data_IF_385079092702
#
_entry.id   IF_385079092702
#
_cell.length_a   1.000
_cell.length_b   1.000
_cell.length_c   1.000
_cell.angle_alpha   90.00
_cell.angle_beta   90.00
_cell.angle_gamma   90.00
#
_symmetry.space_group_name_H-M   'P 1'
#
loop_
_entity.id
_entity.type
_entity.pdbx_description
1 polymer ?
#
# COMPACT_ATOMS: atom_id res chain seq x y z
N UNK A 1 -2.59 7.40 -8.97
CA UNK A 1 -1.66 7.00 -9.94
C UNK A 1 -1.43 7.75 -11.04
N UNK A 2 -2.38 8.87 -11.75
CA UNK A 2 -2.39 9.27 -13.09
C UNK A 2 -1.64 10.38 -13.01
N UNK A 3 -1.19 11.00 -12.09
CA UNK A 3 -0.43 12.20 -11.58
C UNK A 3 1.35 11.35 -12.22
N UNK A 4 1.48 10.43 -11.81
CA UNK A 4 2.68 9.60 -12.22
C UNK A 4 2.62 8.94 -13.37
N UNK A 5 2.15 9.30 -14.67
CA UNK A 5 1.83 8.63 -15.92
C UNK A 5 1.27 7.17 -15.69
N UNK A 6 0.49 6.88 -14.51
CA UNK A 6 -0.19 5.45 -14.40
C UNK A 6 -1.47 5.56 -14.94
N UNK A 7 -2.49 4.60 -15.44
CA UNK A 7 -3.53 4.97 -16.08
C UNK A 7 -4.61 4.52 -14.54
N UNK A 8 -4.22 4.41 -13.13
CA UNK A 8 -5.31 3.94 -12.61
C UNK A 8 -5.13 4.99 -11.12
N UNK A 9 -6.25 5.22 -10.70
CA UNK A 9 -6.53 5.07 -9.01
C UNK A 9 -6.80 4.11 -8.22
N UNK A 10 -6.53 4.07 -6.94
CA UNK A 10 -6.80 3.12 -6.30
C UNK A 10 -6.82 3.46 -5.01
N UNK A 11 -7.28 2.62 -3.52
CA UNK A 11 -7.52 2.39 -2.60
C UNK A 11 -6.78 1.28 -1.81
N UNK A 12 -6.67 1.15 -0.45
CA UNK A 12 -6.47 0.16 0.36
C UNK A 12 -7.34 -0.64 1.04
N UNK A 13 -8.11 -1.74 0.84
CA UNK A 13 -8.88 -2.53 1.92
C UNK A 13 -7.73 -3.16 3.12
N UNK A 14 -8.74 -2.68 3.91
CA UNK A 14 -7.80 -3.40 5.30
C UNK A 14 -8.75 -3.27 6.38
N UNK A 15 -8.40 -4.00 7.22
CA UNK A 15 -9.01 -3.70 9.54
C UNK A 15 -8.88 -2.12 9.53
N UNK A 16 -9.45 -1.68 10.26
CA UNK A 16 -9.13 -0.24 10.85
C UNK A 16 -9.43 -0.31 12.78
N UNK A 17 -9.54 -1.45 13.20
CA UNK A 17 -9.81 -1.53 14.12
C UNK A 17 -8.89 -1.95 15.13
N UNK A 18 -8.17 -1.43 16.01
CA UNK A 18 -6.76 -1.73 17.17
C UNK A 18 -6.80 -3.32 17.12
N UNK A 19 -8.01 -4.24 17.50
CA UNK A 19 -7.65 -5.45 17.54
C UNK A 19 -7.57 -6.12 16.23
N UNK A 20 -8.30 -5.91 15.62
CA UNK A 20 -8.07 -6.67 14.21
C UNK A 20 -6.72 -6.27 13.63
N UNK A 21 -6.33 -5.23 13.87
CA UNK A 21 -4.66 -4.84 13.12
C UNK A 21 -3.83 -5.90 13.86
N UNK A 22 -4.06 -6.17 15.58
CA UNK A 22 -2.98 -6.43 16.34
C UNK A 22 -3.31 -8.34 15.77
N UNK A 23 -4.60 -8.84 15.36
CA UNK A 23 -4.39 -10.09 14.87
C UNK A 23 -3.79 -10.63 13.60
N UNK A 24 -4.39 -9.49 12.33
CA UNK A 24 -3.86 -9.50 11.18
C UNK A 24 -4.29 -8.99 10.20
N UNK A 25 -2.81 -7.90 9.96
CA UNK A 25 -3.05 -6.63 9.59
C UNK A 25 -2.95 -6.56 8.00
N UNK A 26 -3.68 -7.87 7.37
CA UNK A 26 -3.58 -8.07 6.00
C UNK A 26 -4.10 -7.01 5.29
N UNK A 27 -3.62 -6.59 4.27
CA UNK A 27 -4.02 -5.20 3.48
C UNK A 27 -3.94 -5.70 2.00
N UNK A 28 -4.93 -5.17 1.29
CA UNK A 28 -4.45 -5.29 -0.64
C UNK A 28 -4.92 -4.03 -0.86
N UNK A 29 -4.18 -3.99 -1.45
CA UNK A 29 -4.09 -2.14 -2.62
C UNK A 29 -4.70 -2.57 -3.79
N UNK A 30 -5.81 -1.97 -3.53
CA UNK A 30 -6.44 -2.61 -5.21
C UNK A 30 -6.60 -1.22 -5.96
N UNK A 31 -6.01 -1.24 -7.65
CA UNK A 31 -6.33 -0.12 -8.48
C UNK A 31 -7.04 -0.96 -9.76
N UNK A 32 -7.72 0.87 -9.93
CA UNK A 32 -8.71 0.58 -11.11
C UNK A 32 -8.52 1.23 -12.23
N UNK A 33 -8.29 0.40 -13.54
CA UNK A 33 -7.97 1.03 -14.38
C UNK A 33 -8.84 2.39 -15.12
N UNK A 34 -8.39 3.28 -15.76
CA UNK A 34 -9.19 4.31 -16.21
C UNK A 34 -8.82 4.25 -18.06
N UNK A 35 -9.85 3.93 -18.64
CA UNK A 35 -9.90 3.25 -19.66
C UNK A 35 -9.99 4.92 -20.44
N UNK A 36 -10.84 5.73 -20.21
CA UNK A 36 -10.51 7.27 -20.57
C UNK A 36 -8.94 7.66 -20.48
N UNK A 37 -8.13 7.10 -20.17
CA UNK A 37 -6.37 7.79 -20.49
C UNK A 37 -5.69 7.11 -21.43
N UNK A 38 -6.57 6.11 -22.08
CA UNK A 38 -5.54 5.00 -23.18
C UNK A 38 -5.68 6.08 -24.10
N UNK A 39 -4.95 6.56 -25.22
CA UNK A 39 -4.69 8.30 -26.01
C UNK A 39 -5.76 7.32 -27.06
N UNK A 40 -5.31 6.08 -27.67
CA UNK A 40 -6.08 5.47 -28.80
C UNK A 40 -7.43 5.46 -28.69
N UNK A 41 -8.53 5.99 -29.17
CA UNK A 41 -10.08 5.65 -28.98
C UNK A 41 -10.10 4.00 -29.76
N UNK A 42 -9.68 3.24 -30.56
CA UNK A 42 -9.89 2.43 -31.41
C UNK A 42 -9.23 1.20 -30.22
N UNK A 43 -7.89 0.91 -29.99
CA UNK A 43 -7.36 0.48 -28.06
C UNK A 43 -8.49 0.21 -27.47
N UNK A 44 -8.83 1.51 -27.12
CA UNK A 44 -9.57 1.88 -25.91
C UNK A 44 -10.70 0.77 -25.96
N UNK A 45 -11.86 1.17 -26.91
CA UNK A 45 -12.69 0.76 -27.16
C UNK A 45 -12.56 -0.96 -27.23
N UNK A 46 -11.54 -1.84 -27.79
CA UNK A 46 -11.46 -2.93 -27.61
C UNK A 46 -10.76 -3.54 -26.52
N UNK A 47 -10.45 -2.72 -25.44
CA UNK A 47 -10.10 -2.75 -24.07
C UNK A 47 -11.27 -2.91 -23.23
N UNK A 48 -12.31 -2.28 -23.47
CA UNK A 48 -13.74 -2.46 -22.78
C UNK A 48 -14.70 -3.39 -23.33
N UNK A 49 -14.38 -3.56 -24.88
CA UNK A 49 -15.41 -4.76 -24.97
C UNK A 49 -14.80 -6.01 -24.31
N UNK A 50 -13.17 -6.35 -24.14
CA UNK A 50 -12.48 -7.62 -23.39
C UNK A 50 -12.99 -7.24 -22.26
N UNK A 51 -12.72 -6.47 -21.42
CA UNK A 51 -12.72 -6.06 -20.34
C UNK A 51 -14.49 -6.53 -19.43
N UNK A 52 -15.60 -6.45 -20.73
CA UNK A 52 -16.88 -6.60 -20.42
C UNK A 52 -17.26 -7.94 -20.52
N UNK A 53 -16.52 -8.92 -20.82
CA UNK A 53 -17.08 -10.29 -21.53
C UNK A 53 -16.05 -11.15 -20.29
N UNK A 54 -15.56 -10.22 -19.45
CA UNK A 54 -14.81 -11.79 -18.49
C UNK A 54 -15.77 -11.42 -17.19
N UNK A 55 -15.76 -13.10 -16.31
CA UNK A 55 -16.23 -13.02 -15.09
C UNK A 55 -15.32 -13.26 -14.07
N UNK A 56 -14.82 -12.30 -13.15
CA UNK A 56 -13.37 -12.79 -12.38
C UNK A 56 -13.63 -13.19 -11.09
N UNK A 57 -15.15 -13.48 -10.75
CA UNK A 57 -15.59 -14.19 -9.58
C UNK A 57 -16.26 -15.80 -9.95
N UNK A 58 -15.86 -16.37 -9.27
CA UNK A 58 -16.50 -17.73 -9.55
C UNK A 58 -18.28 -17.50 -8.87
N UNK A 59 -19.11 -18.07 -9.68
CA UNK A 59 -20.70 -18.41 -9.13
C UNK A 59 -20.69 -18.73 -8.16
N UNK A 60 -20.08 -19.82 -7.32
CA UNK A 60 -19.73 -19.89 -6.04
C UNK A 60 -19.40 -18.90 -5.17
N UNK A 61 -17.99 -18.32 -5.84
CA UNK A 61 -18.25 -17.24 -4.27
C UNK A 61 -19.19 -15.72 -4.47
N UNK A 62 -19.45 -15.71 -5.35
CA UNK A 62 -20.56 -14.52 -5.48
C UNK A 62 -22.42 -14.96 -4.86
N UNK A 63 -22.44 -16.33 -4.94
CA UNK A 63 -23.59 -17.27 -3.64
C UNK A 63 -23.07 -17.05 -2.56
N UNK A 64 -22.10 -17.30 -1.88
CA UNK A 64 -21.67 -17.15 -0.86
C UNK A 64 -21.45 -16.14 -0.14
N UNK A 65 -21.51 -14.94 -0.71
CA UNK A 65 -21.97 -13.59 -1.03
C UNK A 65 -23.02 -12.98 -0.52
N UNK A 66 -23.55 -13.61 -1.24
CA UNK A 66 -25.57 -13.30 -1.16
C UNK A 66 -25.69 -14.07 0.33
N UNK A 67 -25.26 -15.32 0.76
CA UNK A 67 -25.96 -16.40 1.67
C UNK A 67 -24.89 -15.27 2.86
N UNK A 68 -23.73 -14.97 2.98
CA UNK A 68 -23.32 -13.78 3.97
C UNK A 68 -23.86 -12.54 3.87
N UNK A 69 -24.69 -12.06 3.10
CA UNK A 69 -25.31 -10.55 3.34
C UNK A 69 -26.78 -10.78 4.10
N UNK A 70 -27.10 -12.06 3.80
CA UNK A 70 -28.77 -12.70 4.65
C UNK A 70 -28.82 -13.69 6.10
N UNK A 71 -27.30 -13.53 6.01
CA UNK A 71 -27.45 -14.19 7.50
C UNK A 71 -26.45 -13.25 8.64
N UNK A 72 -25.89 -12.45 7.71
CA UNK A 72 -24.86 -11.34 8.66
C UNK A 72 -23.32 -12.38 8.76
N UNK A 73 -23.03 -13.36 8.41
CA UNK A 73 -21.56 -13.77 8.76
C UNK A 73 -22.15 -15.07 8.09
N UNK A 74 -20.84 -15.72 8.58
CA UNK A 74 -20.15 -17.50 8.22
C UNK A 74 -20.39 -18.02 9.14
N UNK A 75 -20.62 -19.45 8.89
CA UNK A 75 -19.93 -20.92 9.66
C UNK A 75 -18.32 -20.85 9.44
N UNK A 76 -17.84 -21.73 10.54
CA UNK A 76 -16.47 -21.86 9.63
C UNK A 76 -15.99 -22.66 8.19
N UNK A 77 -17.28 -23.41 8.16
CA UNK A 77 -17.72 -24.37 6.77
C UNK A 77 -17.43 -23.34 5.40
N UNK A 78 -18.39 -22.60 5.44
CA UNK A 78 -18.66 -21.67 4.98
C UNK A 78 -17.58 -20.65 4.54
N UNK A 79 -16.95 -20.44 6.08
CA UNK A 79 -15.61 -19.23 5.53
C UNK A 79 -14.84 -20.14 4.68
N UNK A 80 -14.20 -21.09 5.31
CA UNK A 80 -13.60 -21.65 4.48
C UNK A 80 -13.48 -21.95 3.09
N UNK A 81 -14.93 -22.75 3.04
CA UNK A 81 -15.08 -22.46 0.93
C UNK A 81 -14.96 -21.29 0.46
N UNK A 82 -15.28 -20.04 1.18
CA UNK A 82 -15.40 -18.75 0.36
C UNK A 82 -13.90 -18.43 0.61
N UNK A 83 -12.66 -18.64 1.55
CA UNK A 83 -11.33 -18.19 0.77
C UNK A 83 -11.20 -18.97 0.00
N UNK A 84 -11.06 -20.27 -0.55
CA UNK A 84 -11.34 -21.19 -2.10
C UNK A 84 -11.42 -20.21 -3.06
N UNK A 85 -12.91 -19.88 -2.62
CA UNK A 85 -13.68 -20.19 -4.09
C UNK A 85 -12.93 -18.26 -4.48
N UNK A 86 -12.73 -17.40 -3.34
CA UNK A 86 -12.39 -16.00 -3.32
C UNK A 86 -10.60 -16.28 -3.99
N UNK A 87 -9.93 -17.12 -3.66
CA UNK A 87 -8.63 -17.70 -4.16
C UNK A 87 -8.21 -17.70 -5.84
N UNK A 88 -9.35 -18.35 -6.32
CA UNK A 88 -9.56 -18.18 -7.93
C UNK A 88 -9.24 -17.27 -8.28
N UNK A 89 -9.83 -16.11 -7.46
CA UNK A 89 -10.28 -14.84 -8.91
C UNK A 89 -8.41 -14.39 -8.73
N UNK A 90 -7.96 -14.53 -7.84
CA UNK A 90 -6.25 -13.66 -7.76
C UNK A 90 -5.37 -14.96 -8.32
N UNK A 91 -5.56 -16.44 -8.77
CA UNK A 91 -4.85 -17.35 -9.56
C UNK A 91 -4.28 -16.60 -10.50
N UNK A 92 -2.95 -16.87 -10.96
CA UNK A 92 -2.26 -16.62 -12.00
C UNK A 92 -2.85 -17.84 -13.37
N UNK A 93 -3.06 -17.30 -14.04
CA UNK A 93 -3.52 -18.09 -16.07
C UNK A 93 -2.60 -17.38 -16.45
N UNK A 94 -1.52 -18.94 -17.34
CA UNK A 94 -0.81 -18.64 -18.51
C UNK A 94 -1.48 -18.46 -19.44
N UNK A 95 -3.03 -18.62 -19.97
CA UNK A 95 -3.51 -18.34 -20.86
C UNK A 95 -4.02 -17.02 -20.93
N UNK A 96 -3.78 -16.51 -22.08
CA UNK A 96 -4.20 -14.89 -22.43
C UNK A 96 -5.64 -14.97 -23.09
N UNK A 97 -6.56 -13.71 -23.17
CA UNK A 97 -7.85 -14.06 -23.26
C UNK A 97 -7.70 -13.18 -24.72
N UNK A 98 -6.93 -13.27 -25.36
CA UNK A 98 -6.39 -12.27 -26.46
C UNK A 98 -5.30 -12.71 -27.44
N UNK A 99 -5.52 -12.35 -28.42
CA UNK A 99 -4.38 -12.70 -29.62
C UNK A 99 -3.07 -11.70 -29.22
N UNK A 100 -1.95 -12.62 -29.88
CA UNK A 100 -0.68 -11.48 -29.57
C UNK A 100 -0.63 -10.46 -30.20
N UNK A 101 -1.53 -10.00 -31.34
CA UNK A 101 -1.39 -8.90 -31.42
C UNK A 101 -2.22 -7.73 -31.09
N UNK A 102 -3.07 -8.04 -30.41
CA UNK A 102 -4.27 -7.60 -28.96
C UNK A 102 -3.11 -6.82 -28.18
N UNK A 103 -2.70 -8.21 -27.44
CA UNK A 103 -1.96 -8.21 -26.29
C UNK A 103 -0.66 -7.15 -26.61
N UNK A 104 0.01 -7.31 -27.71
CA UNK A 104 1.41 -6.27 -28.08
C UNK A 104 0.65 -5.02 -28.54
N UNK A 105 -0.24 -4.48 -28.90
CA UNK A 105 -1.09 -3.26 -28.87
C UNK A 105 -1.41 -3.00 -27.75
N UNK A 106 -1.93 -3.38 -26.92
CA UNK A 106 -1.85 -3.15 -25.10
C UNK A 106 -0.93 -2.99 -24.66
N UNK A 107 0.18 -3.66 -24.53
CA UNK A 107 1.14 -3.50 -23.94
C UNK A 107 2.43 -2.35 -24.35
N UNK A 108 2.21 -2.21 -25.72
CA UNK A 108 2.82 -0.80 -26.24
C UNK A 108 2.24 0.76 -25.96
N UNK A 109 1.14 0.31 -25.52
CA UNK A 109 0.13 1.99 -25.06
C UNK A 109 0.72 1.94 -23.66
N UNK A 110 0.77 0.80 -22.58
CA UNK A 110 1.08 0.65 -21.16
C UNK A 110 1.20 -0.63 -21.17
N UNK A 111 2.37 -0.98 -20.22
CA UNK A 111 2.41 -2.49 -20.00
C UNK A 111 1.07 -2.96 -18.78
N UNK A 112 0.69 -2.03 -18.10
CA UNK A 112 -0.14 -2.39 -16.93
C UNK A 112 -1.45 -2.91 -17.55
N UNK A 113 -2.03 -1.96 -18.53
CA UNK A 113 -2.82 -2.21 -19.39
C UNK A 113 -3.28 -3.39 -20.12
N UNK A 114 -1.75 -3.98 -20.66
CA UNK A 114 -2.28 -5.39 -21.00
C UNK A 114 -2.32 -6.55 -20.00
N UNK A 115 -1.68 -6.07 -18.38
CA UNK A 115 -1.46 -6.62 -17.80
C UNK A 115 -2.94 -7.07 -16.84
N UNK A 116 -3.62 -6.31 -16.92
CA UNK A 116 -5.11 -6.11 -16.68
C UNK A 116 -5.66 -6.47 -17.85
N UNK A 117 -6.10 -6.33 -18.62
CA UNK A 117 -7.03 -6.35 -19.78
C UNK A 117 -6.80 -8.19 -20.60
N UNK A 118 -5.83 -8.04 -20.56
CA UNK A 118 -5.28 -9.33 -21.53
C UNK A 118 -5.74 -11.22 -21.10
N UNK A 119 -5.85 -11.20 -19.35
CA UNK A 119 -6.12 -12.19 -18.62
C UNK A 119 -7.36 -12.24 -17.84
N UNK A 120 -7.69 -13.42 -17.54
CA UNK A 120 -9.24 -13.83 -17.18
C UNK A 120 -9.70 -13.10 -16.01
N UNK A 121 -8.46 -12.98 -14.55
CA UNK A 121 -8.81 -12.35 -13.35
C UNK A 121 -7.45 -11.38 -13.20
N UNK A 122 -7.83 -11.06 -11.95
CA UNK A 122 -6.86 -9.85 -11.48
C UNK A 122 -5.78 -10.42 -10.66
N UNK A 123 -4.68 -11.27 -10.97
CA UNK A 123 -3.69 -12.06 -10.40
C UNK A 123 -2.94 -11.50 -9.41
N UNK A 124 -2.06 -11.93 -8.44
CA UNK A 124 -2.07 -11.25 -7.49
C UNK A 124 -0.47 -10.40 -8.22
N UNK A 125 -0.28 -9.21 -8.11
CA UNK A 125 1.23 -8.91 -8.98
C UNK A 125 2.37 -8.91 -7.59
N UNK A 126 1.78 -8.65 -6.56
CA UNK A 126 3.28 -9.12 -5.83
C UNK A 126 2.75 -9.14 -4.22
N UNK A 127 3.37 -10.16 -3.57
CA UNK A 127 2.51 -10.10 -1.73
C UNK A 127 4.06 -9.78 -0.93
N UNK A 128 3.96 -8.52 -0.30
CA UNK A 128 4.91 -7.98 0.66
C UNK A 128 4.98 -8.35 1.97
N UNK A 129 6.07 -9.37 2.46
CA UNK A 129 6.13 -8.94 3.85
C UNK A 129 7.14 -8.53 4.55
N UNK A 130 6.26 -7.98 5.56
CA UNK A 130 6.76 -7.05 6.49
C UNK A 130 8.63 -7.70 7.34
N UNK A 131 9.43 -6.73 7.53
CA UNK A 131 10.59 -6.94 7.98
C UNK A 131 11.24 -5.73 9.04
N UNK A 132 11.73 -5.78 9.76
CA UNK A 132 12.27 -4.92 11.16
C UNK A 132 13.58 -4.22 10.33
N UNK A 133 13.98 -4.81 9.96
CA UNK A 133 15.59 -4.30 9.27
C UNK A 133 15.53 -4.70 7.58
N UNK A 134 14.77 -3.09 6.83
CA UNK A 134 14.84 -3.76 5.34
C UNK A 134 16.50 -3.68 4.70
N UNK A 135 17.50 -2.36 5.46
CA UNK A 135 18.70 -2.95 4.77
C UNK A 135 19.46 -4.06 4.88
N UNK A 136 18.95 -4.78 6.33
CA UNK A 136 19.53 -5.63 6.24
C UNK A 136 19.20 -6.94 5.47
N UNK A 137 17.60 -6.73 5.10
CA UNK A 137 17.31 -7.88 4.39
C UNK A 137 17.65 -7.88 3.04
N UNK A 138 17.74 -6.10 2.36
CA UNK A 138 18.39 -5.81 0.98
C UNK A 138 20.02 -6.68 0.61
N UNK A 139 20.40 -6.16 1.68
CA UNK A 139 21.88 -6.95 1.93
C UNK A 139 22.10 -8.29 1.92
N UNK A 140 21.36 -9.13 2.03
CA UNK A 140 20.93 -10.70 2.43
C UNK A 140 20.40 -11.23 1.35
N UNK A 141 19.79 -10.35 0.29
CA UNK A 141 19.17 -10.70 -0.56
C UNK A 141 20.29 -11.33 -2.21
N UNK A 142 20.95 -11.13 -2.20
CA UNK A 142 22.00 -11.51 -2.95
C UNK A 142 22.49 -12.47 -2.62
N UNK A 143 23.02 -13.62 -1.54
CA UNK A 143 23.21 -14.23 -0.47
C UNK A 143 21.76 -15.51 -1.62
N UNK A 144 20.69 -15.57 -1.17
CA UNK A 144 19.78 -15.75 -1.28
C UNK A 144 19.24 -15.87 -2.96
N UNK A 145 19.94 -15.67 -4.37
CA UNK A 145 19.76 -15.64 -5.49
C UNK A 145 18.53 -14.17 -5.42
N UNK A 146 18.64 -13.43 -5.13
CA UNK A 146 17.05 -12.27 -5.09
C UNK A 146 18.25 -11.12 -5.42
N UNK A 147 18.26 -10.71 -6.36
CA UNK A 147 18.41 -9.38 -6.78
C UNK A 147 17.80 -7.92 -6.65
N UNK A 148 17.87 -7.50 -5.89
CA UNK A 148 17.69 -6.54 -5.20
C UNK A 148 17.28 -5.70 -6.14
N UNK A 149 16.18 -3.99 -5.97
CA UNK A 149 16.26 -2.68 -6.79
C UNK A 149 17.50 -2.07 -5.82
N UNK A 150 18.82 -1.00 -6.15
CA UNK A 150 19.58 -0.34 -5.56
C UNK A 150 18.39 0.60 -4.49
N UNK A 151 17.86 0.86 -5.41
CA UNK A 151 16.86 2.12 -4.57
C UNK A 151 15.86 1.41 -3.48
N UNK A 152 16.00 1.97 -2.39
CA UNK A 152 14.72 1.94 -1.41
C UNK A 152 13.93 3.30 -1.47
N UNK A 153 12.58 2.79 -1.36
CA UNK A 153 11.64 4.03 -1.41
C UNK A 153 11.01 4.42 0.02
N UNK A 154 10.70 5.44 0.29
CA UNK A 154 9.92 6.08 1.42
C UNK A 154 11.73 6.98 2.08
N UNK A 155 11.26 7.10 3.65
CA UNK A 155 12.27 8.03 4.12
C UNK A 155 13.74 6.88 4.30
N UNK A 156 14.68 7.87 4.46
CA UNK A 156 16.01 7.19 4.85
C UNK A 156 15.94 6.47 5.95
N UNK A 157 17.36 5.76 6.53
CA UNK A 157 17.51 4.84 7.71
C UNK A 157 17.14 5.84 8.89
N UNK A 158 16.37 5.32 9.77
CA UNK A 158 16.01 6.40 11.03
C UNK A 158 16.09 5.35 12.25
N UNK A 159 16.09 5.68 13.85
CA UNK A 159 16.25 5.60 15.11
C UNK A 159 14.80 5.12 15.16
N UNK A 160 14.29 6.38 14.63
CA UNK A 160 12.13 6.08 14.92
C UNK A 160 11.67 6.13 13.27
N UNK A 161 11.95 4.87 12.79
CA UNK A 161 11.38 5.06 10.99
C UNK A 161 9.70 5.51 11.15
N UNK A 162 9.63 6.30 10.02
CA UNK A 162 8.49 7.04 9.74
C UNK A 162 8.06 6.16 8.51
N UNK A 163 6.51 6.52 8.29
CA UNK A 163 5.61 5.93 7.06
C UNK A 163 5.97 4.25 7.05
N UNK A 164 7.06 3.86 5.66
CA UNK A 164 6.84 2.71 5.79
C UNK A 164 8.47 3.27 4.38
N UNK A 165 9.02 2.26 4.34
CA UNK A 165 10.64 2.08 3.39
C UNK A 165 10.36 0.77 2.73
N UNK A 166 10.56 0.43 1.35
CA UNK A 166 10.30 -0.46 0.72
C UNK A 166 11.25 -0.55 -0.52
N UNK A 167 11.43 -1.91 -1.33
CA UNK A 167 12.32 -2.12 -2.45
C UNK A 167 11.47 -3.48 -2.97
N UNK A 168 12.19 -3.16 -4.69
CA UNK A 168 11.29 -4.26 -4.76
C UNK A 168 12.65 -5.19 -6.26
N UNK A 169 12.22 -6.53 -6.54
CA UNK A 169 13.35 -7.31 -7.24
C UNK A 169 12.35 -7.71 -8.05
N UNK A 170 13.01 -8.37 -9.58
CA UNK A 170 12.35 -9.18 -10.39
C UNK A 170 12.57 -10.60 -9.82
N UNK A 171 10.91 -11.07 -9.43
CA UNK A 171 11.10 -12.58 -9.14
C UNK A 171 10.82 -13.68 -10.40
N UNK A 172 10.12 -13.42 -11.10
CA UNK A 172 9.82 -14.75 -11.73
C UNK A 172 9.28 -14.00 -13.59
N UNK A 173 9.64 -14.15 -14.89
CA UNK A 173 9.51 -14.00 -15.97
C UNK A 173 8.39 -15.30 -16.43
N UNK A 174 7.12 -15.01 -16.77
CA UNK A 174 6.12 -16.23 -17.05
C UNK A 174 5.73 -16.22 -18.08
N UNK A 175 5.68 -17.15 -19.13
CA UNK A 175 5.33 -18.02 -20.24
C UNK A 175 3.84 -17.45 -20.42
N UNK A 176 3.74 -16.67 -21.54
CA UNK A 176 2.08 -16.72 -21.98
C UNK A 176 1.95 -17.51 -23.36
N UNK A 177 0.49 -18.10 -22.95
CA UNK A 177 -0.12 -18.53 -24.13
C UNK A 177 -1.40 -17.86 -24.98
N UNK A 178 -1.23 -16.78 -26.06
CA UNK A 178 -2.36 -16.42 -26.33
C UNK A 178 -3.55 -17.15 -27.22
N UNK A 179 -4.53 -16.72 -27.28
CA UNK A 179 -5.47 -17.79 -28.75
C UNK A 179 -4.94 -17.88 -29.55
N UNK A 180 -4.48 -17.53 -30.19
CA UNK A 180 -3.98 -18.22 -31.53
C UNK A 180 -2.86 -18.88 -31.95
N UNK A 181 -2.65 -19.27 -30.24
CA UNK A 181 -2.30 -20.39 -30.15
C UNK A 181 -0.18 -20.20 -30.10
N UNK A 182 -0.08 -18.77 -30.27
CA UNK A 182 1.14 -18.17 -29.87
C UNK A 182 1.80 -18.15 -28.66
N UNK A 183 3.38 -18.14 -28.62
CA UNK A 183 4.19 -18.10 -26.92
C UNK A 183 4.53 -16.47 -26.97
N UNK A 184 4.50 -16.34 -26.06
CA UNK A 184 4.85 -15.03 -25.78
C UNK A 184 5.64 -14.82 -24.22
N UNK A 185 6.42 -13.83 -23.78
CA UNK A 185 6.38 -13.36 -22.59
C UNK A 185 5.74 -12.41 -21.69
N UNK A 186 5.29 -12.44 -20.08
CA UNK A 186 4.95 -11.58 -19.78
C UNK A 186 5.81 -11.09 -18.21
N UNK A 187 6.31 -9.93 -18.26
CA UNK A 187 7.15 -10.23 -16.96
C UNK A 187 6.21 -8.78 -16.07
N UNK A 188 5.25 -9.85 -15.21
CA UNK A 188 4.51 -9.11 -14.17
C UNK A 188 4.85 -8.88 -12.82
N UNK A 189 5.73 -10.30 -12.83
CA UNK A 189 5.67 -10.83 -11.18
C UNK A 189 6.99 -9.97 -10.34
N UNK A 190 6.83 -9.19 -9.52
CA UNK A 190 7.65 -8.58 -8.83
C UNK A 190 7.62 -9.39 -7.05
N UNK A 191 8.40 -9.60 -6.89
CA UNK A 191 8.49 -9.38 -4.92
C UNK A 191 8.73 -7.93 -4.77
N UNK A 192 8.69 -7.69 -3.30
CA UNK A 192 8.58 -6.82 -3.03
C UNK A 192 9.13 -6.69 -1.54
N UNK A 193 8.91 -6.07 -0.22
CA UNK A 193 9.80 -5.84 0.76
C UNK A 193 9.54 -4.81 1.49
N UNK A 194 9.06 -4.65 2.79
CA UNK A 194 8.50 -3.40 3.40
C UNK A 194 9.11 -3.30 4.93
N UNK A 195 9.48 -2.14 5.34
CA UNK A 195 9.86 -1.88 6.84
C UNK A 195 8.25 -0.91 7.58
N UNK A 196 7.78 -1.04 7.67
CA UNK A 196 6.80 -0.20 8.85
C UNK A 196 7.08 0.98 10.08
N UNK A 197 6.91 1.80 9.50
CA UNK A 197 7.09 3.05 10.81
C UNK A 197 5.51 3.48 12.00
N UNK A 198 6.24 4.59 12.18
CA UNK A 198 5.07 5.38 12.92
C UNK A 198 4.27 6.01 11.57
N UNK A 199 2.77 6.23 12.22
CA UNK A 199 2.10 7.02 11.38
C UNK A 199 2.15 8.02 11.59
N UNK A 200 2.61 9.15 10.24
CA UNK A 200 2.42 10.47 10.65
C UNK A 200 0.51 11.35 10.87
N UNK A 201 1.12 12.57 11.66
CA UNK A 201 -0.23 13.18 11.25
C UNK A 201 -0.11 14.26 10.30
N UNK A 202 -1.21 14.74 9.70
CA UNK A 202 -0.80 15.85 8.50
C UNK A 202 -0.12 16.69 9.19
N UNK A 203 0.60 17.00 9.62
CA UNK A 203 1.53 18.29 10.27
C UNK A 203 2.80 17.31 10.01
N UNK A 204 3.47 15.98 10.52
CA UNK A 204 4.40 15.47 9.92
C UNK A 204 4.39 15.05 8.70
N UNK A 205 3.38 14.64 8.10
CA UNK A 205 3.12 14.13 6.67
C UNK A 205 4.00 15.88 5.79
N UNK A 206 2.67 16.84 5.70
CA UNK A 206 3.69 17.74 5.47
C UNK A 206 4.92 17.88 5.33
N UNK A 207 5.34 18.09 6.61
CA UNK A 207 7.00 17.88 6.82
C UNK A 207 8.21 16.80 6.02
N UNK A 208 7.56 15.48 5.81
CA UNK A 208 7.67 14.52 5.26
C UNK A 208 8.18 15.22 4.25
N UNK A 209 6.89 15.49 3.33
CA UNK A 209 6.89 15.79 1.94
C UNK A 209 7.42 16.61 0.99
N UNK A 210 7.93 17.37 2.31
CA UNK A 210 8.81 19.08 1.60
C UNK A 210 10.61 18.38 1.92
N UNK A 211 10.80 17.29 3.26
CA UNK A 211 11.67 16.88 2.94
C UNK A 211 12.49 16.20 1.70
N UNK A 212 11.16 15.62 1.33
CA UNK A 212 10.92 14.26 0.07
C UNK A 212 11.29 15.37 -1.57
N UNK A 213 10.43 16.07 -1.29
CA UNK A 213 10.72 16.97 -2.50
C UNK A 213 12.37 18.05 -2.24
N UNK A 214 12.80 18.50 -1.34
CA UNK A 214 13.65 19.38 -1.38
C UNK A 214 15.12 18.16 -1.41
N UNK A 215 14.87 17.14 -1.17
CA UNK A 215 16.17 16.14 -1.52
C UNK A 215 16.21 15.48 -3.32
N UNK A 216 14.74 15.89 -3.71
CA UNK A 216 14.93 15.38 -5.16
C UNK A 216 14.46 13.99 -5.76
N UNK A 217 15.12 14.17 -7.08
CA UNK A 217 15.66 12.60 -7.71
C UNK A 217 17.23 12.56 -7.53
N UNK A 218 17.79 11.65 -7.02
CA UNK A 218 19.32 11.03 -7.10
C UNK A 218 19.04 10.45 -8.93
N UNK A 219 20.67 10.76 -9.27
CA UNK A 219 20.96 9.65 -10.65
C UNK A 219 21.40 8.63 -10.01
N UNK A 220 22.60 8.45 -9.32
CA UNK A 220 22.73 7.41 -7.97
C UNK A 220 22.90 7.43 -6.82
N UNK A 221 22.22 5.63 -6.25
CA UNK A 221 21.09 5.52 -5.27
C UNK A 221 22.38 5.59 -4.13
N UNK A 222 23.73 5.53 -4.40
CA UNK A 222 24.49 6.03 -3.00
C UNK A 222 24.53 7.03 -2.64
N UNK A 223 25.03 8.41 -3.45
CA UNK A 223 24.48 10.06 -3.19
C UNK A 223 22.85 10.46 -2.96
N UNK A 224 22.58 9.56 -3.58
CA UNK A 224 21.06 10.50 -3.32
C UNK A 224 20.28 9.55 -1.94
N UNK A 225 20.69 8.66 -1.52
CA UNK A 225 20.62 7.94 -0.15
C UNK A 225 21.11 8.84 0.84
N UNK A 226 22.67 9.43 0.76
CA UNK A 226 23.32 10.41 1.80
C UNK A 226 22.67 11.75 1.53
N UNK A 227 22.10 11.92 0.66
CA UNK A 227 21.56 13.10 0.53
C UNK A 227 20.03 13.27 1.18
N UNK A 228 19.50 12.46 0.79
CA UNK A 228 18.46 11.97 1.40
C UNK A 228 18.30 12.25 2.44
N UNK A 229 19.29 11.12 3.55
CA UNK A 229 19.59 11.32 4.84
C UNK A 229 20.16 12.51 5.33
N UNK A 230 20.85 13.54 4.84
CA UNK A 230 21.25 14.97 5.20
C UNK A 230 20.24 16.04 5.24
N UNK A 231 19.28 15.53 4.17
CA UNK A 231 17.97 16.82 4.33
C UNK A 231 16.96 16.28 5.28
N UNK A 232 17.03 14.85 5.59
CA UNK A 232 16.09 14.58 6.72
C UNK A 232 16.55 14.40 7.67
N UNK A 233 17.60 15.11 8.12
CA UNK A 233 17.92 15.30 9.53
C UNK A 233 17.39 16.70 10.10
N UNK A 234 16.31 17.24 9.54
CA UNK A 234 15.88 18.41 9.37
C UNK A 234 14.40 17.43 10.86
N UNK A 235 14.07 15.95 10.17
CA UNK A 235 12.86 15.42 11.05
C UNK A 235 13.23 15.12 12.40
N UNK A 236 12.41 15.49 13.55
CA UNK A 236 13.10 15.06 14.63
C UNK A 236 13.06 13.51 14.74
N UNK A 237 14.46 12.78 15.29
CA UNK A 237 14.69 10.99 15.13
C UNK A 237 14.23 10.74 16.51
N UNK A 238 12.91 10.87 17.72
CA UNK A 238 12.89 10.87 18.91
C UNK A 238 11.14 10.61 19.20
N UNK A 239 10.66 9.61 19.60
CA UNK A 239 9.47 9.28 20.13
C UNK A 239 9.03 10.79 20.83
N UNK A 240 9.91 10.94 21.36
CA UNK A 240 9.65 12.46 22.46
C UNK A 240 9.40 13.35 21.15
N UNK A 241 10.42 14.10 20.64
CA UNK A 241 10.21 14.93 19.94
C UNK A 241 8.94 14.85 18.59
N UNK A 242 8.86 13.65 18.30
CA UNK A 242 7.74 13.84 17.20
C UNK A 242 6.38 13.56 17.75
N UNK A 243 6.20 13.21 19.55
CA UNK A 243 4.75 13.45 20.52
C UNK A 243 4.97 14.88 20.36
N UNK A 244 6.03 15.94 20.78
CA UNK A 244 5.84 17.01 21.56
C UNK A 244 5.76 17.87 20.19
N UNK A 245 5.96 17.64 19.35
CA UNK A 245 5.98 18.44 17.98
C UNK A 245 4.82 18.05 17.17
N UNK A 246 3.56 16.91 17.98
CA UNK A 246 2.66 16.69 17.06
C UNK A 246 2.77 16.21 15.77
N UNK A 247 3.98 15.59 15.05
CA UNK A 247 4.40 14.97 14.04
C UNK A 247 3.81 13.43 13.93
N UNK A 248 4.06 12.47 14.78
CA UNK A 248 3.61 11.04 14.66
C UNK A 248 2.43 10.85 15.34
N UNK A 249 1.68 9.59 15.16
CA UNK A 249 0.41 9.28 16.18
C UNK A 249 0.46 8.34 17.23
N UNK A 250 0.45 8.19 18.49
CA UNK A 250 1.05 7.58 19.50
C UNK A 250 -0.25 6.87 20.11
N UNK A 251 0.19 5.53 20.70
CA UNK A 251 -1.10 4.84 21.41
C UNK A 251 -0.74 4.72 23.04
N UNK A 252 -1.78 5.41 24.18
CA UNK A 252 -1.15 5.62 25.61
C UNK A 252 -1.66 4.38 25.90
N UNK A 253 -0.97 4.05 27.55
CA UNK A 253 -1.48 3.06 28.02
C UNK A 253 -1.12 2.92 29.30
N UNK A 254 -1.84 3.00 30.42
CA UNK A 254 -1.34 3.18 31.92
C UNK A 254 -0.64 1.86 31.86
N UNK A 255 0.50 1.68 32.80
CA UNK A 255 1.31 0.99 33.33
C UNK A 255 0.68 0.66 34.70
N UNK A 256 1.12 -0.22 35.59
CA UNK A 256 0.49 -1.03 37.04
C UNK A 256 0.51 0.48 37.85
N UNK A 257 1.74 0.81 37.77
CA UNK A 257 1.89 2.14 38.41
C UNK A 257 1.18 2.95 38.24
N UNK A 258 0.70 3.37 36.33
CA UNK A 258 -0.21 4.76 36.61
C UNK A 258 -1.15 4.60 37.11
N UNK A 259 -1.75 3.27 36.63
CA UNK A 259 -3.43 2.62 37.11
C UNK A 259 -3.42 3.40 38.86
N UNK A 260 -2.94 2.59 39.59
CA UNK A 260 -2.53 2.87 41.65
C UNK A 260 -2.82 4.60 41.69
N UNK A 261 -2.32 5.33 40.39
CA UNK A 261 -2.45 6.80 40.38
C UNK A 261 -3.60 7.78 39.79
N UNK A 262 -4.66 6.22 39.13
CA UNK A 262 -5.66 6.79 38.22
C UNK A 262 -6.40 8.35 38.58
N UNK A 263 -6.16 8.72 39.75
CA UNK A 263 -7.39 9.73 40.49
C UNK A 263 -6.43 11.07 40.56
N UNK A 264 -5.03 10.90 40.23
CA UNK A 264 -3.86 12.16 39.69
C UNK A 264 -3.93 12.32 38.32
N UNK A 265 -4.75 11.60 37.44
CA UNK A 265 -4.54 12.00 35.78
C UNK A 265 -5.65 12.30 35.97
N UNK A 266 -5.57 13.76 34.85
CA UNK A 266 -6.74 14.27 34.41
C UNK A 266 -7.18 14.94 33.21
N UNK A 267 -8.47 15.18 32.75
CA UNK A 267 -8.56 15.13 31.59
C UNK A 267 -7.42 16.87 30.80
N UNK A 268 -6.71 16.56 29.81
CA UNK A 268 -5.90 17.39 29.24
C UNK A 268 -4.93 17.54 29.62
N UNK A 269 -4.16 16.61 30.47
CA UNK A 269 -3.04 16.34 31.34
C UNK A 269 -2.05 16.39 29.54
N UNK A 270 -1.11 17.02 30.35
CA UNK A 270 0.39 16.86 29.27
C UNK A 270 0.76 15.40 29.75
N UNK A 271 1.01 14.09 28.70
CA UNK A 271 1.28 12.97 28.85
C UNK A 271 2.99 12.44 28.91
N UNK A 272 3.70 13.49 29.00
CA UNK A 272 4.98 13.76 29.41
C UNK A 272 5.59 13.46 30.72
N UNK A 273 5.03 14.37 31.60
CA UNK A 273 4.74 13.83 32.75
C UNK A 273 5.27 12.81 33.49
N UNK A 274 4.14 12.21 32.58
CA UNK A 274 2.91 10.81 33.08
C UNK A 274 4.14 9.86 32.62
N UNK A 275 5.15 9.64 31.47
CA UNK A 275 5.93 9.23 31.01
C UNK A 275 6.78 8.84 31.47
N UNK A 276 7.13 10.36 31.97
CA UNK A 276 8.59 10.41 32.99
C UNK A 276 8.55 9.44 34.18
N UNK A 277 7.68 9.56 34.87
CA UNK A 277 7.25 9.05 36.13
C UNK A 277 7.08 7.74 35.94
N UNK A 278 6.60 7.08 34.82
CA UNK A 278 6.43 5.90 34.36
C UNK A 278 5.22 5.37 34.86
N UNK A 279 4.18 6.17 34.67
CA UNK A 279 2.46 5.93 34.80
C UNK A 279 2.12 5.44 33.44
N UNK A 280 2.57 6.24 32.55
CA UNK A 280 2.21 6.05 31.20
C UNK A 280 2.74 5.75 30.39
N UNK A 281 2.29 4.95 29.13
CA UNK A 281 3.69 4.81 27.79
C UNK A 281 3.01 5.20 26.97
N UNK A 282 3.57 6.14 26.46
CA UNK A 282 3.41 6.28 24.41
C UNK A 282 3.90 5.26 23.56
N UNK A 283 3.49 4.24 23.05
CA UNK A 283 3.91 3.40 21.72
C UNK A 283 3.60 4.22 20.25
N UNK A 284 4.62 4.66 19.51
CA UNK A 284 4.33 4.48 18.09
C UNK A 284 2.74 4.12 17.65
N UNK A 285 2.32 4.35 16.79
CA UNK A 285 0.94 3.73 16.15
C UNK A 285 1.36 3.25 14.78
N UNK A 286 1.87 1.80 14.42
CA UNK A 286 2.28 1.53 13.46
C UNK A 286 1.53 1.92 11.91
N UNK A 287 2.09 2.98 11.00
CA UNK A 287 1.46 3.35 9.67
C UNK A 287 1.26 2.02 8.65
N UNK A 288 -0.20 1.61 8.70
CA UNK A 288 -0.95 0.73 7.77
C UNK A 288 -1.11 0.77 6.66
N UNK A 289 -1.17 2.18 6.12
CA UNK A 289 -1.19 2.51 4.75
C UNK A 289 -0.02 2.34 3.56
N UNK A 290 -0.39 3.32 2.57
CA UNK A 290 0.84 3.12 1.59
C UNK A 290 1.04 4.46 1.04
N UNK A 291 2.98 4.38 0.58
CA UNK A 291 3.18 5.79 -0.16
C UNK A 291 2.71 6.15 -0.95
N UNK A 292 1.83 7.05 -1.45
CA UNK A 292 1.21 7.95 -2.32
C UNK A 292 1.95 7.46 -4.04
N UNK A 293 3.39 8.51 -4.07
CA UNK A 293 4.50 8.45 -4.57
C UNK A 293 5.15 6.85 -5.41
N UNK A 294 5.58 6.43 -4.12
CA UNK A 294 6.15 5.04 -4.45
C UNK A 294 5.27 4.10 -4.89
N UNK A 295 3.71 4.09 -4.76
CA UNK A 295 3.08 2.90 -5.90
C UNK A 295 2.99 2.96 -7.41
N UNK A 296 3.40 4.66 -7.48
CA UNK A 296 3.49 4.50 -9.10
C UNK A 296 4.93 4.34 -9.39
N UNK A 297 5.77 4.92 -8.42
CA UNK A 297 7.34 4.45 -8.62
C UNK A 297 7.62 2.65 -8.99
N UNK A 298 6.71 2.06 -8.05
CA UNK A 298 6.81 0.95 -8.74
C UNK A 298 6.32 0.27 -9.56
N UNK A 299 5.03 0.79 -9.54
CA UNK A 299 4.41 0.66 -11.30
C UNK A 299 5.39 0.85 -12.28
N UNK A 300 5.57 1.87 -12.30
CA UNK A 300 6.31 2.33 -13.31
C UNK A 300 8.03 1.39 -13.35
N UNK A 301 8.13 1.15 -12.21
CA UNK A 301 9.50 0.06 -12.42
C UNK A 301 9.60 -1.34 -12.32
N UNK A 302 8.00 -1.84 -12.26
CA UNK A 302 7.92 -2.77 -12.76
C UNK A 302 7.28 -3.15 -13.88
N UNK A 303 7.05 -2.06 -14.47
CA UNK A 303 7.05 -2.10 -15.87
C UNK A 303 8.30 -1.49 -16.21
N UNK A 304 9.16 -1.05 -16.24
CA UNK A 304 10.41 -0.62 -17.04
C UNK A 304 10.76 0.67 -16.66
N UNK A 305 12.21 0.72 -16.86
CA UNK A 305 12.92 2.19 -16.55
C UNK A 305 12.92 3.63 -16.91
N UNK A 306 11.44 3.62 -18.06
CA UNK A 306 10.80 5.05 -18.92
C UNK A 306 10.17 5.48 -17.76
N UNK A 307 10.85 6.44 -17.40
CA UNK A 307 9.86 8.00 -16.62
C UNK A 307 8.92 8.40 -17.60
N UNK A 308 7.84 8.21 -17.83
CA UNK A 308 6.58 9.04 -18.50
C UNK A 308 6.24 10.12 -17.11
N UNK A 309 6.62 11.33 -18.21
CA UNK A 309 6.06 12.51 -17.62
C UNK A 309 5.30 13.14 -17.02
N UNK A 310 5.05 13.49 -16.04
CA UNK A 310 4.08 14.35 -15.00
C UNK A 310 2.98 14.51 -15.74
N UNK A 311 2.11 14.38 -15.88
CA UNK A 311 0.74 14.66 -16.36
C UNK A 311 -0.08 15.52 -15.34
N UNK A 312 -1.29 16.51 -15.66
CA UNK A 312 -2.15 17.55 -14.66
C UNK A 312 -3.43 15.63 -14.83
N UNK A 313 -3.29 14.70 -14.28
CA UNK A 313 -4.51 14.04 -14.23
C UNK A 313 -5.03 14.28 -13.25
N UNK A 314 -6.82 14.43 -13.49
CA UNK A 314 -7.63 15.12 -12.40
C UNK A 314 -7.81 14.01 -11.91
N UNK A 315 -7.01 13.33 -10.91
CA UNK A 315 -7.85 12.39 -9.62
C UNK A 315 -8.93 12.48 -9.09
N UNK A 316 -10.12 12.17 -9.72
CA UNK A 316 -11.02 11.53 -9.23
C UNK A 316 -11.89 11.31 -8.52
N UNK A 317 -11.49 11.85 -7.28
CA UNK A 317 -12.04 11.19 -6.25
C UNK A 317 -12.99 10.44 -5.93
N UNK A 318 -14.19 11.38 -6.72
CA UNK A 318 -15.51 11.61 -6.77
C UNK A 318 -15.92 10.23 -7.64
N UNK A 319 -15.49 9.49 -9.14
CA UNK A 319 -15.57 9.24 -9.64
C UNK A 319 -14.92 7.56 -9.78
N UNK A 320 -14.11 7.32 -8.46
CA UNK A 320 -13.55 6.46 -7.76
C UNK A 320 -14.50 6.01 -6.90
N UNK A 321 -14.87 6.95 -5.67
CA UNK A 321 -15.86 6.63 -4.74
C UNK A 321 -17.26 5.92 -5.36
N UNK A 322 -17.69 6.61 -6.75
CA UNK A 322 -18.94 5.86 -7.30
C UNK A 322 -18.53 4.86 -8.01
N UNK A 323 -17.30 4.67 -8.54
CA UNK A 323 -17.09 3.14 -9.77
C UNK A 323 -17.15 2.03 -7.73
N UNK A 324 -16.64 2.46 -6.76
CA UNK A 324 -16.29 1.38 -5.82
C UNK A 324 -17.94 1.06 -5.11
N UNK A 325 -18.94 2.42 -4.92
CA UNK A 325 -20.55 2.30 -4.18
C UNK A 325 -19.64 2.86 -2.81
N UNK A 326 -18.83 3.49 -2.51
CA UNK A 326 -18.88 3.67 -1.24
C UNK A 326 -17.29 5.08 -0.75
N UNK A 327 -17.69 5.46 -0.22
CA UNK A 327 -16.76 6.92 -0.09
C UNK A 327 -15.37 5.92 1.06
N UNK A 328 -14.25 6.69 0.53
CA UNK A 328 -12.90 5.88 1.14
C UNK A 328 -12.96 6.42 2.42
N UNK A 329 -12.56 6.19 3.53
CA UNK A 329 -12.39 6.80 4.60
C UNK A 329 -10.82 7.44 4.66
N UNK A 330 -10.82 8.45 5.40
CA UNK A 330 -9.35 9.09 5.39
C UNK A 330 -8.72 8.51 6.35
N UNK A 331 -7.60 8.43 6.33
CA UNK A 331 -6.48 7.43 7.01
C UNK A 331 -5.98 8.38 8.25
N UNK A 332 -6.31 9.79 8.22
CA UNK A 332 -5.47 10.60 9.59
C UNK A 332 -6.99 10.64 10.67
N UNK A 333 -8.11 10.49 10.21
CA UNK A 333 -9.00 10.55 10.91
C UNK A 333 -9.01 9.16 11.76
N UNK A 334 -9.17 8.11 11.03
CA UNK A 334 -8.71 6.99 11.79
C UNK A 334 -7.57 6.54 13.20
N UNK A 335 -6.02 7.00 12.75
CA UNK A 335 -4.99 7.36 13.43
C UNK A 335 -5.54 8.01 14.89
N UNK A 336 -5.83 9.35 14.34
CA UNK A 336 -6.70 10.04 15.46
C UNK A 336 -7.47 9.76 16.39
N UNK A 337 -8.59 8.63 15.71
CA UNK A 337 -9.92 8.04 16.64
C UNK A 337 -8.67 7.64 17.15
N UNK A 338 -7.83 6.68 16.76
CA UNK A 338 -6.88 5.54 17.76
C UNK A 338 -6.10 6.53 18.68
N UNK A 339 -5.63 6.97 18.50
CA UNK A 339 -4.64 8.06 19.53
C UNK A 339 -5.65 8.27 20.76
N UNK A 340 -6.72 9.28 20.58
CA UNK A 340 -7.92 9.54 21.53
C UNK A 340 -8.57 8.58 21.98
N UNK A 341 -9.05 7.12 21.49
CA UNK A 341 -9.67 6.27 22.10
C UNK A 341 -8.46 5.53 23.79
N UNK A 342 -7.32 5.96 22.89
CA UNK A 342 -6.27 5.05 23.74
C UNK A 342 -5.82 6.86 24.94
N UNK A 343 -6.02 7.71 24.54
CA UNK A 343 -6.03 8.94 26.00
C UNK A 343 -7.04 8.76 26.79
N UNK A 344 -8.40 8.51 25.89
CA UNK A 344 -9.63 8.39 26.99
C UNK A 344 -9.33 7.29 27.66
N UNK A 345 -9.08 6.12 27.65
CA UNK A 345 -8.56 4.68 27.95
C UNK A 345 -7.63 5.46 29.47
N UNK A 346 -7.14 6.12 29.29
CA UNK A 346 -5.57 6.55 30.26
C UNK A 346 -6.40 7.70 31.13
N UNK A 347 -7.51 8.14 30.68
CA UNK A 347 -7.87 9.39 31.28
C UNK A 347 -7.37 10.81 30.94
N UNK A 348 -6.99 11.25 29.75
CA UNK A 348 -6.20 12.28 29.15
C UNK A 348 -7.09 13.21 28.20
N UNK A 349 -8.20 12.46 28.17
CA UNK A 349 -9.28 13.03 27.52
C UNK A 349 -10.25 12.64 27.58
#
# INVERSE_FOLDING_TARGET
LSQAGVPVHSTAFRPIDEASLSRNPFRMFTSLLRLELIENAALRQRAAEILSQRDIFTSRCRQLLDEYDEQGGFSAAQAEEFVRETLETFRWHRQATVDEETYRSLHREHRLIADVVCFPGCHINHLTPRTLDIDRVQAMMPECGITPKILIEGPPRREVPILLRQTSFKALEEQVLFVDEKQGTHTARFGEIEQRGVALTPKGRRLYDELLHKAGTGKDNFTHQLHLREVFNTFPDSEFLLRQQGLAWFRYRLTPSGEAHRQAIHPGDDPQPLIERGWVIAQPITYEDFLPVSAAGIFQSNLGNETLARSHGNASRDAFEQALGCAVRDEFSLYQEAEERSKRRCGLL
#
